data_IF_432608272905
#
_entry.id   IF_432608272905
#
_cell.length_a   1.000
_cell.length_b   1.000
_cell.length_c   1.000
_cell.angle_alpha   90.00
_cell.angle_beta   90.00
_cell.angle_gamma   90.00
#
_symmetry.space_group_name_H-M   'P 1'
#
loop_
_entity.id
_entity.type
_entity.pdbx_description
1 polymer ?
#
# COMPACT_ATOMS: atom_id res chain seq x y z
N UNK A 1 2.89 54.87 14.33
CA UNK A 1 2.10 54.05 13.43
C UNK A 1 2.18 52.55 14.36
N UNK A 2 1.28 52.54 14.61
CA UNK A 2 0.03 51.32 14.10
C UNK A 2 0.31 50.19 13.24
N UNK A 3 0.02 49.31 13.67
CA UNK A 3 -0.95 48.05 13.08
C UNK A 3 -1.02 46.80 14.07
N UNK A 4 -2.00 47.38 14.86
CA UNK A 4 -2.95 46.16 15.55
C UNK A 4 -3.44 45.36 14.27
N UNK A 5 -3.43 43.75 14.16
CA UNK A 5 -4.46 43.21 13.14
C UNK A 5 -4.48 41.61 14.12
N UNK A 6 -5.30 41.38 14.89
CA UNK A 6 -6.14 40.70 15.46
C UNK A 6 -6.82 39.79 13.62
N UNK A 7 -6.59 38.36 13.67
CA UNK A 7 -7.33 37.95 12.33
C UNK A 7 -8.11 36.91 13.44
N UNK A 8 -8.79 36.58 13.34
CA UNK A 8 -10.04 36.00 14.18
C UNK A 8 -10.02 34.45 13.01
N UNK A 9 -10.85 33.33 13.44
CA UNK A 9 -11.32 32.26 13.21
C UNK A 9 -11.72 32.00 11.40
N UNK A 10 -11.06 31.82 11.11
CA UNK A 10 -11.76 30.52 9.61
C UNK A 10 -10.92 29.18 9.52
N UNK A 11 -11.85 28.11 9.19
CA UNK A 11 -11.52 27.02 8.34
C UNK A 11 -10.89 26.29 8.00
N UNK A 12 -10.58 25.19 9.31
CA UNK A 12 -10.41 23.22 8.46
C UNK A 12 -10.41 23.21 7.48
N UNK A 13 -9.61 23.57 6.17
CA UNK A 13 -11.00 22.85 5.01
C UNK A 13 -9.66 21.25 5.01
N UNK A 14 -10.63 20.35 5.04
CA UNK A 14 -10.39 19.16 5.20
C UNK A 14 -10.16 19.27 3.59
N UNK A 15 -8.49 19.06 3.18
CA UNK A 15 -8.68 17.95 2.28
C UNK A 15 -8.75 16.85 2.05
N UNK A 16 -10.13 16.21 1.73
CA UNK A 16 -10.29 14.93 1.43
C UNK A 16 -9.47 14.77 -0.11
N UNK A 17 -8.41 14.48 0.08
CA UNK A 17 -7.35 13.90 -1.26
C UNK A 17 -8.07 12.82 -1.49
N UNK A 18 -9.21 12.66 -2.53
CA UNK A 18 -9.74 10.99 -3.76
C UNK A 18 -8.36 11.41 -3.84
N UNK A 19 -7.65 10.07 -3.57
CA UNK A 19 -6.79 9.92 -4.48
C UNK A 19 -6.84 9.12 -5.48
N UNK A 20 -6.60 9.81 -6.88
CA UNK A 20 -6.48 9.56 -8.24
C UNK A 20 -6.16 7.84 -8.04
N UNK A 21 -6.40 7.17 -9.05
CA UNK A 21 -6.06 5.75 -8.92
C UNK A 21 -5.57 5.59 -10.60
N UNK A 22 -3.80 6.18 -10.22
CA UNK A 22 -3.13 6.37 -11.60
C UNK A 22 -1.59 5.66 -10.57
N UNK A 23 -1.45 4.39 -10.75
CA UNK A 23 -0.38 3.69 -10.43
C UNK A 23 0.97 4.01 -8.86
N UNK A 24 0.22 4.87 -8.44
CA UNK A 24 0.43 5.98 -7.07
C UNK A 24 -0.27 5.06 -5.85
N UNK A 25 -1.13 3.91 -6.69
CA UNK A 25 -2.01 3.13 -5.94
C UNK A 25 -1.79 1.75 -5.14
N UNK A 26 -0.22 2.03 -4.54
CA UNK A 26 0.30 0.84 -3.75
C UNK A 26 0.93 1.91 -2.62
N UNK A 27 0.09 1.92 -1.25
CA UNK A 27 0.33 2.50 -0.48
C UNK A 27 1.60 1.99 0.13
N UNK A 28 2.16 3.03 0.76
CA UNK A 28 3.73 2.79 1.36
C UNK A 28 4.19 1.53 2.20
N UNK A 29 3.09 1.16 3.20
CA UNK A 29 3.12 0.08 3.66
C UNK A 29 2.99 -1.19 2.94
N UNK A 30 1.78 -0.75 1.77
CA UNK A 30 1.67 -2.40 1.28
C UNK A 30 2.68 -2.36 0.10
N UNK A 31 3.48 -1.47 -0.20
CA UNK A 31 4.90 -1.40 -1.11
C UNK A 31 5.87 -2.20 -0.35
N UNK A 32 6.29 -1.91 0.94
CA UNK A 32 7.12 -2.48 1.97
C UNK A 32 7.08 -3.93 2.38
N UNK A 33 5.22 -4.36 2.74
CA UNK A 33 5.31 -5.51 2.78
C UNK A 33 5.71 -6.17 1.61
N UNK A 34 5.53 -5.69 0.01
CA UNK A 34 5.19 -6.35 -1.11
C UNK A 34 6.98 -6.93 -1.52
N UNK A 35 7.49 -5.88 -1.14
CA UNK A 35 9.38 -5.66 -1.14
C UNK A 35 9.84 -7.17 -0.14
N UNK A 36 9.56 -6.85 1.34
CA UNK A 36 10.02 -7.90 2.12
C UNK A 36 9.67 -8.99 1.83
N UNK A 37 7.94 -8.85 1.43
CA UNK A 37 7.81 -10.88 1.02
C UNK A 37 8.74 -11.65 -0.20
N UNK A 38 8.86 -10.15 -1.04
CA UNK A 38 9.72 -10.87 -2.28
C UNK A 38 11.00 -11.07 -1.61
N UNK A 39 11.97 -10.56 -0.88
CA UNK A 39 13.41 -10.82 -0.19
C UNK A 39 12.82 -12.09 0.72
N UNK A 40 12.34 -12.31 1.55
CA UNK A 40 11.60 -13.93 1.90
C UNK A 40 11.39 -14.65 0.92
N UNK A 41 10.43 -14.60 0.40
CA UNK A 41 11.22 -15.68 -1.07
C UNK A 41 11.59 -15.69 -2.10
N UNK A 42 13.03 -14.62 -1.88
CA UNK A 42 14.06 -15.25 -2.81
C UNK A 42 14.17 -14.79 -3.93
N UNK A 43 13.02 -13.94 -4.32
CA UNK A 43 12.25 -13.56 -5.53
C UNK A 43 13.47 -11.97 -5.88
N UNK A 44 13.73 -11.88 -7.09
CA UNK A 44 14.47 -10.37 -7.50
C UNK A 44 13.89 -9.41 -7.14
N UNK A 45 12.19 -9.09 -7.48
CA UNK A 45 11.47 -7.75 -6.88
C UNK A 45 10.37 -8.61 -6.58
N UNK A 46 9.47 -7.53 -6.13
CA UNK A 46 7.89 -8.17 -6.08
C UNK A 46 7.32 -7.74 -7.67
N UNK A 47 7.71 -7.54 -8.48
CA UNK A 47 7.53 -7.34 -9.65
C UNK A 47 7.78 -8.63 -10.69
N UNK A 48 8.31 -9.57 -9.55
CA UNK A 48 9.21 -10.73 -10.29
C UNK A 48 7.71 -11.36 -10.27
N UNK A 49 6.77 -11.40 -11.22
CA UNK A 49 5.29 -12.52 -10.90
C UNK A 49 5.62 -13.88 -11.27
N UNK A 50 6.60 -14.03 -11.56
CA UNK A 50 7.13 -15.52 -12.19
C UNK A 50 7.52 -15.94 -10.65
N UNK A 51 7.92 -15.59 -9.99
CA UNK A 51 8.26 -15.52 -8.53
C UNK A 51 7.28 -15.68 -7.89
N UNK A 52 6.90 -14.44 -8.05
CA UNK A 52 5.79 -14.14 -6.58
C UNK A 52 4.15 -14.65 -6.85
N UNK A 53 4.00 -14.67 -7.91
CA UNK A 53 2.78 -15.45 -8.28
C UNK A 53 2.82 -17.04 -7.95
N UNK A 54 3.36 -17.95 -7.76
CA UNK A 54 3.76 -19.36 -7.69
C UNK A 54 4.60 -19.64 -6.11
N UNK A 55 4.65 -18.49 -5.70
CA UNK A 55 5.52 -18.67 -4.66
C UNK A 55 4.65 -18.57 -2.97
N UNK A 56 4.29 -19.67 -2.27
CA UNK A 56 3.72 -20.34 -1.21
C UNK A 56 4.25 -18.70 0.22
N UNK A 57 5.88 -18.72 0.40
CA UNK A 57 6.39 -18.32 1.06
C UNK A 57 6.36 -16.55 1.18
N UNK A 58 6.18 -16.01 -0.43
CA UNK A 58 6.23 -14.75 -0.98
C UNK A 58 4.29 -14.27 -0.34
N UNK A 59 3.21 -15.15 -0.59
CA UNK A 59 1.83 -14.94 0.30
C UNK A 59 1.89 -14.79 1.67
N UNK A 60 2.34 -15.68 2.19
CA UNK A 60 2.79 -16.17 3.62
C UNK A 60 3.02 -14.75 4.09
N UNK A 61 4.70 -14.42 3.51
CA UNK A 61 4.93 -13.46 4.16
C UNK A 61 4.60 -12.09 4.11
N UNK A 62 3.99 -11.93 3.00
CA UNK A 62 3.56 -10.29 2.58
C UNK A 62 1.93 -10.49 4.06
N UNK A 63 1.55 -11.70 3.57
CA UNK A 63 0.40 -11.68 4.75
C UNK A 63 0.64 -11.38 6.22
N UNK A 64 1.75 -12.01 6.72
CA UNK A 64 2.27 -11.47 8.41
C UNK A 64 2.65 -9.91 8.06
N UNK A 65 3.26 -9.41 7.05
CA UNK A 65 3.57 -8.18 7.22
C UNK A 65 2.29 -7.19 7.30
N UNK A 66 1.60 -7.35 6.20
CA UNK A 66 0.36 -6.48 6.30
C UNK A 66 -0.61 -6.97 7.54
N UNK A 67 -0.64 -7.62 8.24
CA UNK A 67 -1.44 -7.97 9.49
C UNK A 67 -0.95 -6.95 10.30
N UNK A 68 0.59 -7.13 10.98
CA UNK A 68 1.21 -6.84 11.73
C UNK A 68 1.74 -5.14 11.69
N UNK A 69 1.98 -4.84 10.45
CA UNK A 69 1.99 -3.17 10.34
C UNK A 69 1.10 -2.06 9.30
N UNK A 70 0.43 -3.21 8.60
CA UNK A 70 -0.58 -2.58 7.68
C UNK A 70 -2.46 -2.23 8.12
N UNK A 71 -2.57 -1.25 7.40
CA UNK A 71 -4.14 -0.89 7.79
C UNK A 71 -4.82 -2.16 6.67
N UNK A 72 -6.32 -2.42 7.55
CA UNK A 72 -7.17 -3.52 6.70
C UNK A 72 -7.12 -2.62 5.09
N UNK A 73 -6.93 -1.48 4.70
CA UNK A 73 -7.40 -1.03 3.47
C UNK A 73 -6.27 -1.58 2.21
N UNK A 74 -4.94 -2.09 2.78
CA UNK A 74 -4.19 -2.29 2.51
C UNK A 74 -4.19 -3.99 2.21
N UNK A 75 -4.39 -4.46 3.04
CA UNK A 75 -4.87 -6.05 2.60
C UNK A 75 -5.77 -6.30 1.97
N UNK A 76 -6.56 -5.23 1.67
CA UNK A 76 -7.92 -5.21 0.41
C UNK A 76 -7.01 -4.69 -0.89
N UNK A 77 -6.20 -4.18 -0.59
CA UNK A 77 -5.32 -3.61 -2.35
C UNK A 77 -4.36 -4.72 -2.54
N UNK A 78 -3.50 -5.37 -1.25
CA UNK A 78 -3.23 -6.49 -2.03
C UNK A 78 -3.81 -7.69 -2.32
N UNK A 79 -4.81 -7.83 -1.68
CA UNK A 79 -5.45 -8.87 -2.60
C UNK A 79 -6.22 -8.53 -4.42
N UNK A 80 -6.40 -7.18 -4.35
CA UNK A 80 -6.85 -6.50 -6.12
C UNK A 80 -5.77 -6.72 -6.66
N UNK A 81 -4.50 -6.00 -5.94
CA UNK A 81 -3.40 -6.43 -7.06
C UNK A 81 -2.94 -7.58 -7.56
N UNK A 82 -3.10 -8.63 -6.17
CA UNK A 82 -2.38 -10.31 -6.57
C UNK A 82 -3.42 -10.63 -7.64
N UNK A 83 -4.99 -10.00 -7.79
CA UNK A 83 -5.92 -11.10 -8.70
C UNK A 83 -5.54 -10.19 -10.17
N UNK A 84 -4.94 -8.49 -9.87
CA UNK A 84 -4.42 -8.24 -11.10
C UNK A 84 -3.32 -8.48 -11.59
N UNK A 85 -2.24 -9.01 -10.71
CA UNK A 85 -1.09 -9.33 -11.32
C UNK A 85 -0.67 -10.72 -12.08
N UNK A 86 -1.89 -11.77 -10.98
CA UNK A 86 -1.69 -13.49 -11.19
C UNK A 86 -2.80 -13.71 -11.68
N UNK A 87 -3.71 -13.14 -11.72
CA UNK A 87 -5.00 -13.39 -12.55
C UNK A 87 -6.23 -14.29 -11.30
N UNK A 88 -6.02 -14.45 -10.36
CA UNK A 88 -6.11 -15.37 -9.09
C UNK A 88 -6.23 -14.46 -7.63
N UNK A 89 -7.15 -14.41 -6.85
CA UNK A 89 -6.72 -14.24 -5.60
C UNK A 89 -6.07 -14.67 -5.03
N UNK A 90 -5.51 -14.41 -3.71
CA UNK A 90 -4.17 -15.36 -2.93
C UNK A 90 -5.13 -15.80 -1.93
N UNK A 91 -4.92 -17.55 -1.92
CA UNK A 91 -5.67 -18.58 -1.04
C UNK A 91 -4.92 -17.74 0.55
#
# INVERSE_FOLDING_TARGET
MKLSLVFPLTSLLSLTVAGSLTTDEVSPCLTHCLTEGAAVAGCTSYLDLKCTCPSPAFKDALGVCLKDVCEKKDLEAAKQLHVKRCGTAPQ
#
